data_IF_423095154651
#
_entry.id   IF_423095154651
#
_cell.length_a   1.000
_cell.length_b   1.000
_cell.length_c   1.000
_cell.angle_alpha   90.00
_cell.angle_beta   90.00
_cell.angle_gamma   90.00
#
_symmetry.space_group_name_H-M   'P 1'
#
loop_
_entity.id
_entity.type
_entity.pdbx_description
1 polymer ?
#
# COMPACT_ATOMS: atom_id res chain seq x y z
N UNK A 1 22.96 49.60 -17.68
CA UNK A 1 22.27 47.66 -17.26
C UNK A 1 23.13 46.84 -17.39
N UNK A 2 23.60 46.55 -16.32
CA UNK A 2 24.01 44.93 -15.80
C UNK A 2 23.46 44.86 -14.09
N UNK A 3 22.54 45.55 -13.93
CA UNK A 3 22.18 44.77 -12.55
C UNK A 3 21.04 43.83 -12.38
N UNK A 4 19.73 43.66 -13.45
CA UNK A 4 19.02 42.96 -14.09
C UNK A 4 19.43 41.69 -13.90
N UNK A 5 20.34 41.38 -14.73
CA UNK A 5 20.27 39.76 -15.29
C UNK A 5 21.09 39.00 -13.77
N UNK A 6 21.63 39.63 -12.65
CA UNK A 6 21.80 38.67 -11.40
C UNK A 6 20.80 38.31 -10.38
N UNK A 7 19.85 39.27 -10.57
CA UNK A 7 18.63 38.84 -9.80
C UNK A 7 17.71 37.60 -10.30
N UNK A 8 17.53 37.70 -11.58
CA UNK A 8 16.69 36.43 -12.24
C UNK A 8 17.87 35.19 -11.90
N UNK A 9 19.07 35.14 -11.92
CA UNK A 9 19.96 33.82 -12.24
C UNK A 9 19.90 33.62 -10.33
N UNK A 10 19.62 34.20 -9.66
CA UNK A 10 19.15 33.78 -8.13
C UNK A 10 17.76 33.31 -7.77
N UNK A 11 16.67 33.73 -8.62
CA UNK A 11 15.13 33.31 -8.78
C UNK A 11 15.14 31.99 -9.28
N UNK A 12 15.84 31.91 -10.23
CA UNK A 12 16.17 30.31 -10.85
C UNK A 12 17.30 29.12 -10.34
N UNK A 13 17.56 29.90 -8.93
CA UNK A 13 18.41 28.53 -8.04
C UNK A 13 17.35 28.46 -6.70
N UNK A 14 16.64 29.00 -6.38
CA UNK A 14 15.73 28.01 -5.24
C UNK A 14 14.90 27.05 -6.08
N UNK A 15 16.27 25.69 -6.43
CA UNK A 15 15.51 24.84 -7.00
C UNK A 15 15.24 24.24 -5.51
N UNK A 16 14.11 24.19 -5.07
CA UNK A 16 13.66 23.33 -3.78
C UNK A 16 14.85 22.01 -3.72
N UNK A 17 15.83 22.14 -3.01
CA UNK A 17 16.48 21.25 -2.71
C UNK A 17 16.00 20.27 -1.84
N UNK A 18 14.79 19.21 -2.30
CA UNK A 18 14.43 18.70 -0.41
C UNK A 18 15.50 17.81 0.38
N UNK A 19 15.77 18.34 0.93
CA UNK A 19 16.87 18.02 2.12
C UNK A 19 16.31 16.77 2.31
N UNK A 20 16.78 15.76 2.33
CA UNK A 20 16.58 14.60 2.79
C UNK A 20 17.88 14.00 4.15
N UNK A 21 18.30 15.37 4.49
CA UNK A 21 19.39 14.65 5.52
C UNK A 21 19.23 14.02 6.41
N UNK A 22 19.77 13.19 6.63
CA UNK A 22 19.16 12.08 7.71
C UNK A 22 18.58 11.01 7.25
N UNK A 23 17.35 10.80 6.23
CA UNK A 23 16.67 9.98 5.65
C UNK A 23 17.74 8.70 4.94
N UNK A 24 17.48 7.85 5.52
CA UNK A 24 18.27 6.74 5.05
C UNK A 24 17.51 5.54 5.00
N UNK A 25 17.83 4.53 3.90
CA UNK A 25 17.04 2.81 4.09
C UNK A 25 16.49 2.41 5.59
N UNK A 26 17.79 2.28 6.36
CA UNK A 26 17.97 1.77 7.19
C UNK A 26 16.96 2.49 8.64
N UNK A 27 16.56 3.60 8.53
CA UNK A 27 16.30 4.16 9.28
C UNK A 27 14.32 3.87 9.38
N UNK A 28 13.94 4.10 7.69
CA UNK A 28 12.74 3.81 7.54
C UNK A 28 12.30 2.12 7.68
N UNK A 29 13.09 1.34 7.71
CA UNK A 29 13.36 0.29 7.96
C UNK A 29 12.90 -0.51 9.57
N UNK A 30 13.63 0.45 10.56
CA UNK A 30 13.91 0.68 11.61
C UNK A 30 12.22 1.36 12.29
N UNK A 31 11.83 1.98 11.61
CA UNK A 31 10.58 3.01 11.74
C UNK A 31 9.81 1.85 11.05
N UNK A 32 9.69 1.24 10.41
CA UNK A 32 8.50 0.14 10.34
C UNK A 32 8.29 -0.73 10.73
N UNK A 33 9.77 -1.05 11.13
CA UNK A 33 10.10 -2.24 12.80
C UNK A 33 9.13 -1.99 13.66
N UNK A 34 9.16 -0.70 14.42
CA UNK A 34 8.68 -0.29 15.29
C UNK A 34 7.16 0.02 15.13
N UNK A 35 6.81 0.60 13.97
CA UNK A 35 5.32 0.62 13.44
C UNK A 35 4.24 -0.70 13.69
N UNK A 36 4.88 -1.96 13.21
CA UNK A 36 4.15 -3.22 13.22
C UNK A 36 3.56 -3.66 14.76
N UNK A 37 3.96 -3.18 15.74
CA UNK A 37 3.20 -3.43 17.01
C UNK A 37 1.57 -2.65 16.70
N UNK A 38 1.88 -1.21 16.35
CA UNK A 38 0.42 -0.55 16.26
C UNK A 38 -0.51 -1.09 15.18
N UNK A 39 0.17 -1.69 13.88
CA UNK A 39 -0.77 -2.36 12.69
C UNK A 39 -1.12 -3.12 13.57
N UNK A 40 -1.02 -3.79 13.95
CA UNK A 40 -1.45 -5.21 14.29
C UNK A 40 -2.61 -4.70 15.70
N UNK A 41 -2.44 -3.49 16.64
CA UNK A 41 -3.07 -2.79 17.43
C UNK A 41 -4.46 -2.50 16.42
N UNK A 42 -4.30 -1.87 15.32
CA UNK A 42 -5.36 -1.21 14.44
C UNK A 42 -5.45 -2.33 13.41
N UNK A 43 -5.41 -3.46 13.87
CA UNK A 43 -5.71 -4.30 12.49
C UNK A 43 -6.88 -5.18 13.07
N UNK A 44 -7.68 -5.06 12.06
CA UNK A 44 -8.71 -5.37 11.70
C UNK A 44 -8.97 -6.98 11.11
N UNK A 45 -9.01 -7.98 11.58
CA UNK A 45 -8.84 -9.21 11.23
C UNK A 45 -9.87 -9.22 10.01
N UNK A 46 -10.48 -8.56 9.47
CA UNK A 46 -11.37 -8.63 8.24
C UNK A 46 -11.59 -7.22 7.74
N UNK A 47 -11.10 -6.74 6.26
CA UNK A 47 -10.78 -5.61 5.83
C UNK A 47 -12.37 -5.66 4.79
N UNK A 48 -13.33 -4.97 4.77
CA UNK A 48 -13.82 -5.01 3.64
C UNK A 48 -13.63 -4.72 2.39
N UNK A 49 -13.87 -5.45 1.11
CA UNK A 49 -14.00 -4.98 0.21
C UNK A 49 -14.61 -4.39 -0.62
N UNK A 50 -14.37 -3.45 -1.29
CA UNK A 50 -15.51 -2.45 -2.12
C UNK A 50 -16.13 -3.19 -2.46
N UNK A 51 -17.91 -2.38 -3.16
CA UNK A 51 -19.21 -3.29 -4.47
C UNK A 51 -18.51 -3.42 -5.46
N UNK A 52 -17.31 -4.77 -5.42
CA UNK A 52 -17.17 -5.86 -6.43
C UNK A 52 -18.37 -6.40 -7.44
N UNK A 53 -17.74 -7.34 -8.09
CA UNK A 53 -18.46 -8.30 -8.78
C UNK A 53 -19.07 -9.52 -7.96
N UNK A 54 -18.92 -9.52 -6.25
CA UNK A 54 -18.64 -10.75 -5.51
C UNK A 54 -19.17 -9.85 -4.35
N UNK A 55 -20.35 -9.96 -3.58
CA UNK A 55 -21.06 -9.53 -2.70
C UNK A 55 -20.47 -10.20 -0.98
N UNK A 56 -20.45 -8.91 -0.48
CA UNK A 56 -19.90 -8.80 1.31
C UNK A 56 -18.36 -9.47 1.36
N UNK A 57 -17.53 -9.30 0.38
CA UNK A 57 -16.26 -9.69 0.04
C UNK A 57 -15.21 -8.89 1.15
N UNK A 58 -14.71 -10.06 1.87
CA UNK A 58 -13.89 -9.41 2.91
C UNK A 58 -12.03 -10.23 2.95
N UNK A 59 -11.50 -9.28 2.98
CA UNK A 59 -9.53 -9.73 3.49
C UNK A 59 -9.84 -10.54 4.27
N UNK A 60 -9.07 -11.55 5.32
CA UNK A 60 -9.13 -11.79 6.00
C UNK A 60 -7.02 -12.37 6.47
N UNK A 61 -6.89 -12.09 7.80
CA UNK A 61 -5.26 -12.15 7.69
C UNK A 61 -4.41 -11.94 7.08
N UNK A 62 -4.56 -10.40 6.46
CA UNK A 62 -3.51 -9.53 6.13
C UNK A 62 -2.30 -9.84 6.90
N UNK A 63 -1.71 -10.49 7.61
CA UNK A 63 -0.61 -10.40 8.01
C UNK A 63 1.07 -9.31 7.47
N UNK A 64 1.53 -8.49 8.00
CA UNK A 64 2.30 -7.74 7.80
C UNK A 64 3.44 -7.84 8.46
N UNK A 65 4.72 -8.19 7.90
CA UNK A 65 5.55 -8.20 8.70
C UNK A 65 6.94 -7.17 8.09
N UNK A 66 8.61 -7.66 8.83
CA UNK A 66 9.36 -6.79 8.39
C UNK A 66 9.45 -6.80 6.60
N UNK A 67 9.65 -8.13 6.37
CA UNK A 67 10.03 -8.84 5.35
C UNK A 67 8.55 -8.49 3.88
N UNK A 68 7.58 -7.63 4.31
CA UNK A 68 6.70 -7.01 2.99
C UNK A 68 6.72 -5.83 2.98
N UNK A 69 7.80 -5.13 3.34
CA UNK A 69 7.83 -3.37 2.84
C UNK A 69 9.53 -3.00 2.21
N UNK A 70 9.71 -3.04 1.41
CA UNK A 70 11.15 -2.24 0.87
C UNK A 70 10.81 -0.62 0.81
N UNK A 71 11.61 -0.29 0.94
CA UNK A 71 11.80 1.20 1.04
C UNK A 71 13.16 1.66 0.00
N UNK A 72 12.71 2.66 -0.79
CA UNK A 72 13.85 3.62 -1.48
C UNK A 72 13.96 4.65 -1.24
N UNK A 73 15.03 5.56 -1.00
CA UNK A 73 14.94 7.01 -0.81
C UNK A 73 15.84 7.22 -2.22
N UNK A 74 15.20 8.14 -2.69
CA UNK A 74 15.99 9.27 -4.31
C UNK A 74 15.64 10.38 -3.95
N UNK A 75 16.91 11.31 -4.06
CA UNK A 75 16.62 13.18 -4.86
C UNK A 75 15.29 13.73 -4.06
N UNK A 76 15.05 13.79 -2.89
CA UNK A 76 14.37 14.31 -1.88
C UNK A 76 12.64 13.15 -1.93
N UNK A 77 12.62 12.16 -2.19
CA UNK A 77 11.64 10.93 -2.81
C UNK A 77 11.99 9.64 -1.92
N UNK A 78 10.79 9.58 -1.43
CA UNK A 78 10.81 8.12 -0.07
C UNK A 78 9.44 7.40 -1.03
N UNK A 79 10.34 6.23 -1.73
CA UNK A 79 9.07 4.90 -2.06
C UNK A 79 8.98 3.88 -0.82
N UNK A 80 7.55 3.16 -0.60
CA UNK A 80 7.42 2.48 0.19
C UNK A 80 6.95 1.40 -1.03
N UNK A 81 6.93 0.07 -0.96
CA UNK A 81 7.11 -1.10 -2.19
C UNK A 81 6.33 -1.99 -0.63
N UNK A 82 5.28 -1.88 -0.55
CA UNK A 82 5.03 -3.43 0.07
C UNK A 82 4.53 -4.91 -1.16
N UNK A 83 5.11 -5.76 -0.59
CA UNK A 83 5.20 -6.61 -1.33
C UNK A 83 5.00 -8.56 -1.20
N UNK A 84 4.82 -9.42 -1.79
CA UNK A 84 4.87 -10.84 -1.05
C UNK A 84 4.37 -11.22 -0.06
N UNK A 85 2.76 -10.25 0.35
CA UNK A 85 1.37 -10.21 0.96
C UNK A 85 0.54 -11.12 0.60
N UNK A 86 0.21 -12.22 1.53
CA UNK A 86 -0.51 -13.23 1.61
C UNK A 86 -1.56 -13.25 2.32
N UNK A 87 -3.17 -13.38 1.46
CA UNK A 87 -4.01 -13.33 2.35
C UNK A 87 -5.23 -14.04 1.74
N UNK A 88 -5.96 -14.48 2.38
CA UNK A 88 -7.61 -15.10 1.89
C UNK A 88 -8.75 -14.33 1.83
N UNK A 89 -9.35 -14.04 0.62
CA UNK A 89 -11.01 -13.67 0.56
C UNK A 89 -11.81 -14.30 0.34
N UNK A 90 -13.11 -13.82 1.87
CA UNK A 90 -13.94 -14.58 1.89
C UNK A 90 -15.14 -13.78 1.55
N UNK A 91 -16.42 -14.29 0.52
CA UNK A 91 -17.16 -13.60 0.19
C UNK A 91 -18.51 -14.66 -0.27
N UNK A 92 -19.26 -14.11 -1.30
CA UNK A 92 -20.46 -14.62 -1.59
C UNK A 92 -20.56 -13.90 -3.37
N UNK A 93 -20.93 -15.30 -4.24
CA UNK A 93 -20.80 -15.28 -5.86
C UNK A 93 -21.99 -15.39 -6.46
N UNK A 94 -22.58 -14.79 -6.96
CA UNK A 94 -24.10 -15.12 -8.10
C UNK A 94 -23.77 -15.43 -9.12
N UNK A 95 -23.94 -16.17 -9.49
CA UNK A 95 -23.16 -17.41 -10.63
C UNK A 95 -24.70 -18.00 -11.41
N UNK A 96 -25.24 -17.49 -13.00
CA UNK A 96 -25.72 -18.04 -13.31
C UNK A 96 -25.87 -19.72 -13.79
N UNK A 97 -26.68 -20.40 -13.18
CA UNK A 97 -27.13 -21.90 -13.90
C UNK A 97 -27.82 -22.38 -14.82
N UNK A 98 -28.38 -23.20 -15.26
CA UNK A 98 -28.97 -23.82 -16.15
C UNK A 98 -30.73 -22.86 -16.16
N UNK A 99 -31.41 -22.81 -15.23
CA UNK A 99 -32.22 -22.47 -14.99
C UNK A 99 -32.55 -21.32 -13.94
N UNK A 100 -31.29 -20.89 -13.55
CA UNK A 100 -32.14 -19.98 -12.18
C UNK A 100 -30.47 -19.34 -11.76
N UNK A 101 -30.51 -17.95 -11.65
CA UNK A 101 -28.91 -17.94 -10.45
C UNK A 101 -29.13 -18.50 -9.39
N UNK A 102 -27.66 -18.70 -9.23
CA UNK A 102 -27.24 -19.71 -7.72
C UNK A 102 -26.08 -19.19 -7.28
N UNK A 103 -26.44 -18.72 -5.79
CA UNK A 103 -25.68 -17.82 -4.63
C UNK A 103 -24.89 -19.03 -3.98
N UNK A 104 -23.41 -18.76 -3.70
CA UNK A 104 -22.42 -19.63 -3.16
C UNK A 104 -21.40 -18.50 -2.40
N UNK A 105 -21.02 -19.65 -1.37
CA UNK A 105 -19.75 -18.75 -0.54
C UNK A 105 -18.51 -18.83 -1.42
N UNK A 106 -17.68 -17.95 -1.40
CA UNK A 106 -16.48 -18.06 -2.22
C UNK A 106 -15.22 -18.14 -1.20
N UNK A 107 -14.29 -18.77 -1.55
CA UNK A 107 -12.61 -18.41 -0.60
C UNK A 107 -12.00 -18.33 -1.62
N UNK A 108 -11.26 -17.57 -1.44
CA UNK A 108 -9.91 -17.28 -3.11
C UNK A 108 -8.59 -17.17 -2.12
N UNK A 109 -7.43 -17.77 -2.49
CA UNK A 109 -6.46 -17.42 -1.65
C UNK A 109 -5.02 -16.46 -3.00
N UNK A 110 -4.98 -14.95 -2.17
CA UNK A 110 -4.43 -14.42 -2.91
C UNK A 110 -2.82 -14.38 -2.44
N UNK A 111 -1.70 -14.41 -3.68
CA UNK A 111 -0.26 -14.63 -3.05
C UNK A 111 0.43 -13.40 -4.29
N UNK A 112 1.21 -12.82 -3.70
CA UNK A 112 2.41 -11.61 -4.44
C UNK A 112 1.21 -10.53 -4.39
N UNK A 113 0.48 -10.19 -3.41
CA UNK A 113 0.26 -9.02 -3.42
C UNK A 113 1.42 -7.85 -3.05
N UNK A 114 1.31 -6.98 -4.28
CA UNK A 114 2.34 -5.74 -4.95
C UNK A 114 1.47 -4.64 -4.80
N UNK A 115 2.38 -3.45 -3.76
CA UNK A 115 1.20 -2.77 -3.87
C UNK A 115 2.63 -1.04 -3.21
N UNK A 116 2.72 -0.46 -4.38
CA UNK A 116 3.68 0.76 -4.22
C UNK A 116 3.24 2.54 -4.16
N UNK A 117 3.99 3.14 -3.38
CA UNK A 117 3.17 4.10 -2.68
C UNK A 117 4.54 5.38 -2.73
N UNK A 118 4.39 6.21 -3.47
CA UNK A 118 5.35 7.53 -3.42
C UNK A 118 5.10 8.94 -2.46
N UNK A 119 6.30 9.48 -1.91
CA UNK A 119 6.15 10.18 -0.59
C UNK A 119 7.11 11.56 -1.01
N UNK A 120 7.48 12.68 -1.96
CA UNK A 120 8.05 14.00 -1.39
C UNK A 120 8.07 14.15 -0.12
N UNK A 121 9.82 14.10 0.48
CA UNK A 121 9.93 13.82 1.45
C UNK A 121 11.03 15.13 2.18
N UNK A 122 10.97 15.86 3.02
CA UNK A 122 11.87 16.88 3.26
C UNK A 122 12.53 16.97 5.10
N UNK A 123 13.48 16.92 5.51
CA UNK A 123 14.15 16.60 6.62
C UNK A 123 14.40 18.04 6.85
N UNK A 124 14.55 18.16 8.11
CA UNK A 124 15.52 19.68 9.03
C UNK A 124 16.07 19.29 10.19
N UNK A 125 17.35 19.60 10.51
CA UNK A 125 17.98 19.24 11.76
C UNK A 125 17.58 20.33 12.81
N UNK A 126 16.59 20.35 14.01
CA UNK A 126 16.55 21.01 14.50
C UNK A 126 17.65 21.73 15.56
N UNK A 127 17.49 22.85 16.11
CA UNK A 127 18.77 23.11 17.09
C UNK A 127 18.88 22.24 18.26
N UNK A 128 17.67 21.52 18.48
CA UNK A 128 17.64 20.44 19.52
C UNK A 128 18.28 18.92 19.40
N UNK A 129 19.10 18.93 18.03
CA UNK A 129 19.44 17.97 17.87
C UNK A 129 18.44 16.75 17.23
N UNK A 130 16.99 17.03 17.47
CA UNK A 130 16.01 16.43 16.89
C UNK A 130 15.61 16.31 15.29
N UNK A 131 15.20 15.68 14.62
CA UNK A 131 14.85 16.07 13.28
C UNK A 131 13.10 16.15 12.85
N UNK A 132 12.84 17.22 12.33
CA UNK A 132 11.56 17.49 11.23
C UNK A 132 11.07 16.80 9.80
N UNK A 133 10.35 16.14 10.20
CA UNK A 133 10.26 15.63 8.79
C UNK A 133 8.43 15.89 8.08
N UNK A 134 8.87 16.40 7.14
CA UNK A 134 7.29 16.54 6.15
C UNK A 134 7.02 16.06 4.85
N UNK A 135 5.83 15.20 5.07
CA UNK A 135 6.03 14.33 3.32
C UNK A 135 4.67 14.74 3.08
N UNK A 136 4.24 14.74 1.56
CA UNK A 136 3.24 14.74 0.93
C UNK A 136 3.19 13.66 0.30
N UNK A 137 2.14 12.44 -0.45
CA UNK A 137 1.91 11.99 -0.96
C UNK A 137 2.09 12.05 -2.46
N UNK A 138 3.21 11.65 -3.23
CA UNK A 138 3.20 11.65 -4.94
C UNK A 138 3.03 10.91 -5.26
N UNK A 139 2.73 9.84 -5.46
CA UNK A 139 2.68 9.01 -6.64
C UNK A 139 1.99 7.71 -5.36
N UNK A 140 1.09 6.89 -6.73
CA UNK A 140 0.50 5.78 -5.91
C UNK A 140 0.32 4.37 -6.84
N UNK A 141 0.61 3.29 -6.89
CA UNK A 141 0.60 2.39 -8.26
C UNK A 141 -0.73 1.95 -7.85
N UNK A 142 -1.47 1.03 -8.71
CA UNK A 142 -2.12 0.06 -8.77
C UNK A 142 -1.65 -0.81 -8.70
N UNK A 143 -2.45 -1.65 -7.48
CA UNK A 143 -2.10 -3.32 -7.00
C UNK A 143 -1.63 -4.51 -8.11
N UNK A 144 -0.71 -5.15 -7.99
CA UNK A 144 -0.49 -6.17 -8.22
C UNK A 144 -0.72 -7.64 -7.77
N UNK A 145 -1.60 -8.56 -7.84
CA UNK A 145 -1.71 -9.86 -7.20
C UNK A 145 -1.42 -10.60 -8.01
N UNK A 146 -1.40 -12.13 -7.49
CA UNK A 146 -1.35 -13.67 -8.21
C UNK A 146 -3.14 -14.51 -7.57
N UNK A 147 -4.02 -14.95 -7.74
CA UNK A 147 -4.81 -15.45 -7.24
C UNK A 147 -4.35 -16.88 -7.51
N UNK A 148 -4.45 -17.20 -6.06
CA UNK A 148 -3.39 -18.71 -6.69
C UNK A 148 -4.75 -19.89 -6.37
N UNK A 149 -5.79 -19.93 -5.36
CA UNK A 149 -6.90 -20.94 -5.96
C UNK A 149 -8.49 -20.58 -5.27
N UNK A 150 -9.47 -20.96 -5.77
CA UNK A 150 -10.70 -20.70 -5.84
C UNK A 150 -11.51 -21.49 -5.02
N UNK A 151 -12.49 -21.72 -4.00
CA UNK A 151 -12.78 -22.62 -3.52
C UNK A 151 -14.55 -22.56 -3.61
N UNK A 152 -15.24 -23.34 -3.76
CA UNK A 152 -17.10 -23.04 -3.60
C UNK A 152 -17.76 -24.63 -3.81
N UNK A 153 -18.60 -24.06 -4.02
CA UNK A 153 -19.51 -25.24 -3.95
C UNK A 153 -19.45 -25.38 -5.63
N UNK A 154 -18.85 -24.92 -5.92
CA UNK A 154 -19.03 -25.60 -7.96
C UNK A 154 -18.03 -25.65 -8.30
N UNK A 155 -16.36 -26.07 -7.11
CA UNK A 155 -15.34 -26.66 -7.54
C UNK A 155 -16.13 -28.28 -8.41
N UNK A 156 -15.12 -28.00 -9.59
CA UNK A 156 -15.33 -29.28 -11.39
C UNK A 156 -16.76 -28.63 -12.54
N UNK A 157 -17.06 -27.51 -11.85
CA UNK A 157 -18.22 -27.43 -12.96
C UNK A 157 -17.63 -26.02 -13.47
N UNK A 158 -16.47 -26.23 -14.57
CA UNK A 158 -16.03 -25.77 -15.51
C UNK A 158 -16.83 -24.32 -15.88
N UNK A 159 -18.04 -24.29 -16.26
CA UNK A 159 -18.67 -22.99 -16.85
C UNK A 159 -19.17 -22.07 -15.53
N UNK A 160 -19.05 -22.49 -14.28
CA UNK A 160 -19.44 -21.94 -12.82
C UNK A 160 -17.85 -20.86 -12.43
N UNK A 161 -16.79 -22.05 -12.42
CA UNK A 161 -15.45 -22.01 -11.80
C UNK A 161 -15.31 -20.35 -12.70
N UNK A 162 -15.55 -20.33 -14.01
CA UNK A 162 -14.83 -19.43 -14.86
C UNK A 162 -15.52 -17.88 -14.38
N UNK A 163 -17.24 -18.22 -14.43
CA UNK A 163 -17.89 -17.14 -14.14
C UNK A 163 -17.38 -16.52 -12.70
N UNK A 164 -17.28 -17.52 -11.47
CA UNK A 164 -15.89 -16.87 -10.18
C UNK A 164 -14.72 -16.25 -10.49
N UNK A 165 -14.26 -16.85 -11.45
CA UNK A 165 -12.88 -16.37 -11.65
C UNK A 165 -12.84 -14.97 -12.17
N UNK A 166 -13.96 -14.94 -13.22
CA UNK A 166 -14.14 -13.64 -13.79
C UNK A 166 -14.17 -12.46 -12.77
N UNK A 167 -14.96 -13.10 -11.95
CA UNK A 167 -15.49 -11.85 -10.80
C UNK A 167 -14.23 -11.75 -10.07
N UNK A 168 -13.36 -11.98 -10.06
CA UNK A 168 -12.00 -11.80 -9.35
C UNK A 168 -11.51 -11.07 -9.88
N UNK A 169 -10.99 -10.64 -11.37
CA UNK A 169 -10.04 -10.11 -12.60
C UNK A 169 -10.54 -8.56 -11.69
N UNK A 170 -11.46 -8.03 -11.57
CA UNK A 170 -11.68 -6.55 -10.85
C UNK A 170 -12.11 -6.08 -9.75
N UNK A 171 -10.95 -6.87 -9.03
CA UNK A 171 -11.47 -6.86 -7.44
C UNK A 171 -11.03 -5.00 -7.38
N UNK A 172 -11.92 -4.23 -6.44
CA UNK A 172 -11.62 -3.12 -5.70
C UNK A 172 -10.75 -2.89 -4.57
N UNK A 173 -9.37 -2.74 -4.61
CA UNK A 173 -8.59 -2.98 -2.98
C UNK A 173 -8.72 -1.93 -2.94
N UNK A 174 -9.54 -0.89 -3.02
CA UNK A 174 -9.33 0.56 -2.19
C UNK A 174 -9.45 -0.05 -1.09
N UNK A 175 -10.23 0.30 -0.22
CA UNK A 175 -9.76 -0.37 1.38
C UNK A 175 -8.42 -0.98 1.74
N UNK A 176 -8.08 -1.93 0.86
CA UNK A 176 -6.53 -2.42 1.49
C UNK A 176 -5.63 -1.60 1.39
N UNK A 177 -5.38 -1.10 -0.03
CA UNK A 177 -4.43 0.19 -0.26
C UNK A 177 -4.71 1.26 0.83
N UNK A 178 -6.02 1.98 0.83
CA UNK A 178 -6.20 3.00 2.44
C UNK A 178 -5.16 2.50 3.48
N UNK A 179 -5.34 1.27 4.05
CA UNK A 179 -5.03 0.59 4.78
C UNK A 179 -3.29 1.10 4.84
N UNK A 180 -2.74 0.04 3.79
CA UNK A 180 -1.74 0.22 3.43
C UNK A 180 -0.87 1.55 3.38
N UNK A 181 -1.51 2.95 2.84
CA UNK A 181 -1.33 4.00 2.86
C UNK A 181 -1.05 4.53 4.52
N UNK A 182 -1.96 4.27 4.98
CA UNK A 182 -2.11 4.36 6.69
C UNK A 182 -0.46 4.05 7.28
N UNK A 183 -0.54 2.78 7.36
CA UNK A 183 0.85 2.84 7.54
C UNK A 183 1.90 3.20 7.05
N UNK A 184 2.44 3.61 5.75
CA UNK A 184 3.31 4.28 5.00
C UNK A 184 3.42 5.23 5.67
N UNK A 185 2.29 6.35 5.98
CA UNK A 185 2.48 7.91 6.83
C UNK A 185 3.05 7.40 8.26
N UNK A 186 2.38 6.30 9.20
CA UNK A 186 2.77 5.82 10.26
C UNK A 186 4.84 5.87 10.31
N UNK A 187 5.31 5.05 9.44
CA UNK A 187 6.48 5.05 9.52
C UNK A 187 6.93 6.09 9.25
N UNK A 188 6.40 7.27 8.39
CA UNK A 188 7.33 8.51 8.25
C UNK A 188 7.09 9.91 9.50
N UNK A 189 5.47 9.38 9.90
CA UNK A 189 5.64 10.20 11.18
C UNK A 189 6.84 9.74 12.39
N UNK A 190 7.36 8.18 12.26
CA UNK A 190 7.97 7.35 13.51
C UNK A 190 9.48 7.81 12.81
N UNK A 191 9.79 7.99 11.59
CA UNK A 191 10.95 8.15 11.05
C UNK A 191 12.22 9.10 11.86
N UNK A 192 11.63 10.24 12.51
CA UNK A 192 11.96 11.56 12.99
C UNK A 192 13.42 10.67 14.08
N UNK A 193 12.43 9.68 14.94
CA UNK A 193 13.16 9.13 16.09
C UNK A 193 14.40 8.03 15.63
N UNK A 194 14.50 7.57 14.51
CA UNK A 194 15.52 7.02 13.95
C UNK A 194 16.94 7.62 13.33
N UNK A 195 16.49 8.86 12.89
CA UNK A 195 17.10 10.04 12.00
C UNK A 195 18.41 10.05 12.87
N UNK A 196 19.44 10.25 12.42
CA UNK A 196 21.16 10.24 12.89
C UNK A 196 22.02 11.77 13.08
#
# INVERSE_FOLDING_TARGET
>A
MKACSLLVLFCLLSVIICDTTGITVQALKDSFKESLPFVKAFHKPTISLGKGALTGLTLKNPLLTEKNADFKVENGHVTVTFHNIKFTLQGGAKVKGTHSSEYTRVTADIENFKFEIGYSVSSKKLSTGKYEVKSTKATESNPTYKLVKISSKFNGMATMEEQIKNKFKNLDFTPYKTYLVKIANLVLETLPSHMK
#
